data_IF_115537553669
#
_entry.id   IF_115537553669
#
_cell.length_a   1.000
_cell.length_b   1.000
_cell.length_c   1.000
_cell.angle_alpha   90.00
_cell.angle_beta   90.00
_cell.angle_gamma   90.00
#
_symmetry.space_group_name_H-M   'P 1'
#
loop_
_entity.id
_entity.type
_entity.pdbx_description
1 polymer ?
#
# COMPACT_ATOMS: atom_id res chain seq x y z
N UNK A 1 10.82 -63.74 -33.76
CA UNK A 1 9.07 -62.21 -33.58
C UNK A 1 10.06 -61.02 -33.51
N UNK A 2 9.83 -60.44 -34.46
CA UNK A 2 10.21 -59.32 -34.44
C UNK A 2 9.07 -57.84 -34.33
N UNK A 3 9.31 -57.56 -33.44
CA UNK A 3 8.96 -56.09 -32.62
C UNK A 3 9.41 -55.12 -33.49
N UNK A 4 9.10 -54.16 -34.55
CA UNK A 4 9.40 -53.29 -35.36
C UNK A 4 8.13 -52.55 -34.50
N UNK A 5 8.94 -51.41 -33.62
CA UNK A 5 8.55 -50.11 -33.07
C UNK A 5 8.62 -49.16 -33.69
N UNK A 6 7.20 -48.44 -34.10
CA UNK A 6 6.69 -47.40 -34.64
C UNK A 6 6.89 -46.09 -34.40
N UNK A 7 7.80 -45.26 -34.54
CA UNK A 7 8.53 -44.20 -34.07
C UNK A 7 7.30 -43.09 -34.47
N UNK A 8 6.64 -42.38 -33.75
CA UNK A 8 5.42 -41.65 -33.85
C UNK A 8 6.24 -40.20 -33.84
N UNK A 9 6.48 -39.88 -34.93
CA UNK A 9 7.04 -38.13 -35.42
C UNK A 9 6.05 -37.74 -34.68
N UNK A 10 6.01 -36.47 -33.56
CA UNK A 10 5.18 -35.83 -32.83
C UNK A 10 6.14 -34.74 -34.31
N UNK A 11 4.42 -33.89 -34.87
CA UNK A 11 4.78 -32.84 -35.68
C UNK A 11 5.55 -32.06 -35.11
N UNK A 12 6.29 -31.50 -35.38
CA UNK A 12 6.85 -30.16 -34.79
C UNK A 12 6.68 -29.23 -35.61
N UNK A 13 5.39 -28.09 -34.75
CA UNK A 13 4.69 -27.19 -35.33
C UNK A 13 5.73 -25.90 -35.15
N UNK A 14 6.16 -25.59 -36.83
CA UNK A 14 7.10 -24.00 -36.69
C UNK A 14 6.80 -22.81 -36.47
N UNK A 15 6.41 -21.68 -35.60
CA UNK A 15 5.56 -20.11 -35.77
C UNK A 15 5.97 -19.81 -37.36
N UNK A 16 5.17 -19.41 -38.10
CA UNK A 16 5.23 -18.45 -39.32
C UNK A 16 5.89 -16.72 -38.50
N UNK A 17 6.92 -17.08 -39.15
CA UNK A 17 7.11 -15.19 -38.61
C UNK A 17 6.34 -13.92 -38.99
N UNK A 18 4.83 -14.23 -39.68
CA UNK A 18 3.74 -13.79 -39.98
C UNK A 18 3.00 -13.92 -38.54
N UNK A 19 3.28 -14.49 -37.89
CA UNK A 19 2.06 -14.99 -36.64
C UNK A 19 2.58 -14.03 -35.57
N UNK A 20 4.10 -14.22 -35.36
CA UNK A 20 4.40 -13.23 -34.50
C UNK A 20 4.12 -11.77 -34.63
N UNK A 21 4.80 -11.51 -35.82
CA UNK A 21 4.44 -10.04 -36.36
C UNK A 21 3.09 -9.48 -35.82
N UNK A 22 2.15 -9.90 -36.26
CA UNK A 22 0.68 -9.55 -35.77
C UNK A 22 0.30 -10.30 -34.76
N UNK A 23 1.17 -10.71 -33.47
CA UNK A 23 1.02 -11.01 -32.44
C UNK A 23 1.30 -9.79 -31.53
N UNK A 24 2.90 -9.22 -32.07
CA UNK A 24 3.41 -8.13 -31.11
C UNK A 24 2.65 -6.77 -31.85
N UNK A 25 2.13 -6.84 -32.48
CA UNK A 25 1.37 -5.62 -33.30
C UNK A 25 0.12 -5.60 -32.38
N UNK A 26 -0.52 -6.45 -31.95
CA UNK A 26 -1.95 -6.22 -31.07
C UNK A 26 -1.67 -6.38 -29.81
N UNK A 27 -0.44 -6.76 -29.56
CA UNK A 27 0.19 -6.64 -27.88
C UNK A 27 0.81 -5.25 -27.47
N UNK A 28 1.00 -4.39 -28.70
CA UNK A 28 1.40 -2.83 -28.66
C UNK A 28 0.42 -2.48 -28.63
N UNK A 29 -0.63 -2.04 -29.35
CA UNK A 29 -1.75 -1.97 -29.67
C UNK A 29 -2.27 -1.63 -28.21
N UNK A 30 -2.62 -3.19 -27.35
CA UNK A 30 -3.63 -3.12 -25.77
C UNK A 30 -2.64 -2.45 -24.76
N UNK A 31 -1.13 -2.46 -24.80
CA UNK A 31 -0.07 -1.75 -24.19
C UNK A 31 -0.41 -0.40 -23.95
N UNK A 32 -0.15 -0.09 -25.04
CA UNK A 32 -0.24 1.45 -25.31
C UNK A 32 -1.49 1.89 -24.49
N UNK A 33 -2.99 1.44 -24.30
CA UNK A 33 -3.84 1.59 -23.74
C UNK A 33 -3.99 1.36 -22.15
N UNK A 34 -3.13 0.13 -21.64
CA UNK A 34 -3.06 -0.16 -20.65
C UNK A 34 -2.03 0.61 -19.55
N UNK A 35 -0.78 0.78 -19.82
CA UNK A 35 0.37 1.31 -19.20
C UNK A 35 -0.25 2.89 -18.86
N UNK A 36 -1.23 3.77 -19.89
CA UNK A 36 -0.97 5.09 -19.21
C UNK A 36 -2.32 4.84 -17.51
N UNK A 37 -3.32 4.13 -17.63
CA UNK A 37 -4.35 3.73 -16.54
C UNK A 37 -3.31 3.24 -15.29
N UNK A 38 -2.34 2.40 -15.38
CA UNK A 38 -2.05 1.67 -14.28
C UNK A 38 -1.08 2.95 -13.10
N UNK A 39 -0.14 4.12 -13.67
CA UNK A 39 0.09 4.93 -12.70
C UNK A 39 -0.92 5.73 -12.04
N UNK A 40 -2.37 5.97 -12.49
CA UNK A 40 -3.16 6.37 -11.85
C UNK A 40 -3.72 5.71 -10.27
N UNK A 41 -3.87 4.41 -11.12
CA UNK A 41 -4.39 2.97 -10.31
C UNK A 41 -3.70 2.83 -9.18
N UNK A 42 -2.07 3.32 -9.25
CA UNK A 42 -1.72 2.61 -8.40
C UNK A 42 -1.34 3.83 -7.53
N UNK A 43 -1.65 5.29 -7.34
CA UNK A 43 -1.05 6.27 -6.93
C UNK A 43 -2.92 6.47 -6.03
N UNK A 44 -4.21 6.03 -6.95
CA UNK A 44 -5.17 5.89 -6.43
C UNK A 44 -5.63 4.70 -5.46
N UNK A 45 -4.67 3.80 -5.25
CA UNK A 45 -4.83 2.55 -4.29
C UNK A 45 -3.86 3.01 -2.92
N UNK A 46 -2.80 3.67 -3.72
CA UNK A 46 -1.69 4.08 -2.21
C UNK A 46 -2.58 5.68 -1.06
N UNK A 47 -3.36 5.96 -2.17
CA UNK A 47 -3.88 7.17 -1.02
C UNK A 47 -5.32 6.45 -0.15
N UNK A 48 -6.28 5.50 -1.45
CA UNK A 48 -6.75 4.33 -0.25
C UNK A 48 -6.38 4.17 1.01
N UNK A 49 -5.52 3.24 1.01
CA UNK A 49 -4.62 2.75 1.71
C UNK A 49 -4.23 3.78 3.33
N UNK A 50 -3.63 4.86 2.38
CA UNK A 50 -3.32 5.21 3.56
C UNK A 50 -4.43 6.18 4.09
N UNK A 51 -5.53 6.98 3.47
CA UNK A 51 -6.44 7.10 4.37
C UNK A 51 -7.10 5.96 5.48
N UNK A 52 -7.34 4.92 4.79
CA UNK A 52 -7.87 3.37 5.51
C UNK A 52 -6.93 3.41 6.75
N UNK A 53 -5.13 3.53 6.82
CA UNK A 53 -4.19 3.21 8.07
C UNK A 53 -4.65 4.57 8.97
N UNK A 54 -4.99 6.15 8.15
CA UNK A 54 -5.41 6.95 9.34
C UNK A 54 -7.01 6.29 10.57
N UNK A 55 -7.61 5.88 9.21
CA UNK A 55 -9.13 5.87 10.59
C UNK A 55 -8.43 4.37 11.41
N UNK A 56 -7.50 3.77 11.06
CA UNK A 56 -7.23 2.32 12.14
C UNK A 56 -6.21 3.31 13.26
N UNK A 57 -5.46 4.05 12.67
CA UNK A 57 -4.63 4.85 13.73
C UNK A 57 -5.80 5.89 14.51
N UNK A 58 -6.82 6.58 14.03
CA UNK A 58 -7.83 7.13 14.84
C UNK A 58 -8.38 6.24 15.64
N UNK A 59 -8.77 5.36 15.80
CA UNK A 59 -9.56 4.16 16.69
C UNK A 59 -8.28 3.23 17.63
N UNK A 60 -7.01 3.42 17.51
CA UNK A 60 -5.75 2.74 18.14
C UNK A 60 -5.77 3.77 19.43
N UNK A 61 -5.92 4.82 19.02
CA UNK A 61 -5.56 6.57 19.97
C UNK A 61 -6.62 6.09 20.78
N UNK A 62 -8.05 6.48 19.99
CA UNK A 62 -9.20 6.77 21.38
C UNK A 62 -8.66 5.31 22.11
N UNK A 63 -8.64 4.46 21.52
CA UNK A 63 -8.50 3.15 22.73
C UNK A 63 -7.52 3.21 23.36
N UNK A 64 -6.15 3.67 23.12
CA UNK A 64 -5.11 4.16 24.06
C UNK A 64 -5.74 5.27 24.93
N UNK A 65 -6.17 6.39 24.62
CA UNK A 65 -6.83 7.01 25.73
C UNK A 65 -7.23 6.72 26.59
N UNK A 66 -8.50 5.76 26.45
CA UNK A 66 -9.97 5.43 26.92
C UNK A 66 -8.97 4.36 28.02
N UNK A 67 -8.17 3.42 27.95
CA UNK A 67 -7.08 2.68 28.19
C UNK A 67 -6.12 2.71 29.38
N UNK A 68 -5.45 3.85 29.00
CA UNK A 68 -3.71 4.00 29.28
C UNK A 68 -4.11 5.54 30.28
N UNK A 69 -4.08 5.82 31.45
CA UNK A 69 -3.61 7.14 32.46
C UNK A 69 -2.82 8.19 31.79
N UNK A 70 -2.00 7.88 30.87
CA UNK A 70 -0.92 8.56 30.28
C UNK A 70 -1.44 9.16 28.81
N UNK A 71 -1.70 10.98 28.79
CA UNK A 71 -2.30 11.05 26.97
C UNK A 71 -0.73 10.88 26.04
N UNK A 72 -1.31 10.48 25.23
CA UNK A 72 -0.07 10.46 23.70
C UNK A 72 0.45 12.03 23.48
N UNK A 73 -0.20 13.13 24.01
CA UNK A 73 -0.26 14.43 23.74
C UNK A 73 0.98 14.70 24.84
N UNK A 74 1.08 14.34 25.52
CA UNK A 74 2.47 14.53 26.49
C UNK A 74 3.82 13.78 26.31
N UNK A 75 3.70 12.89 25.07
CA UNK A 75 5.01 12.88 24.27
C UNK A 75 5.18 13.31 23.16
N UNK A 76 6.48 13.79 23.08
CA UNK A 76 7.44 14.79 22.42
C UNK A 76 7.82 14.02 21.58
N UNK A 77 7.39 14.18 20.23
CA UNK A 77 8.17 13.67 18.74
C UNK A 77 6.69 12.59 18.17
N UNK A 78 6.57 12.47 16.90
CA UNK A 78 5.91 12.16 16.36
C UNK A 78 5.83 10.86 15.99
N UNK A 79 7.15 9.81 15.38
CA UNK A 79 7.47 8.94 15.72
C UNK A 79 7.69 8.05 16.97
N UNK A 80 7.59 9.20 18.00
CA UNK A 80 7.46 8.70 19.79
C UNK A 80 6.00 8.54 20.42
N UNK A 81 5.39 8.99 19.35
CA UNK A 81 3.53 8.17 19.79
C UNK A 81 3.30 7.62 18.90
N UNK A 82 3.54 7.46 17.85
CA UNK A 82 3.26 6.09 16.94
C UNK A 82 3.95 4.79 17.10
N UNK A 83 5.49 4.94 18.17
CA UNK A 83 5.98 3.89 18.70
C UNK A 83 5.53 2.98 19.89
N UNK A 84 4.85 4.65 20.77
CA UNK A 84 4.02 4.21 22.02
C UNK A 84 2.48 2.78 21.89
N UNK A 85 2.23 3.21 20.81
CA UNK A 85 0.95 2.93 20.13
C UNK A 85 1.21 1.19 20.10
N UNK A 86 2.52 1.15 19.55
CA UNK A 86 3.23 -0.14 19.04
C UNK A 86 3.60 -1.06 20.33
N UNK A 87 4.35 -0.39 20.98
CA UNK A 87 5.06 -0.67 22.14
C UNK A 87 3.85 -1.58 23.23
N UNK A 88 3.20 -0.61 23.34
CA UNK A 88 1.86 -0.89 24.14
C UNK A 88 0.74 -2.07 23.74
N UNK A 89 0.84 -2.04 22.25
CA UNK A 89 0.18 -3.52 21.27
C UNK A 89 -1.15 -2.92 20.69
N UNK A 90 -1.60 -1.47 21.10
CA UNK A 90 -2.73 -1.26 20.29
C UNK A 90 -2.71 -1.40 18.42
N UNK A 91 -1.55 -1.43 17.78
CA UNK A 91 -0.87 -1.60 16.47
C UNK A 91 -0.02 -2.71 16.09
N UNK A 92 -0.47 -3.47 15.70
CA UNK A 92 0.49 -4.55 15.78
C UNK A 92 2.01 -5.01 14.76
N UNK A 93 1.98 -3.89 14.02
CA UNK A 93 2.74 -3.50 12.71
C UNK A 93 2.89 -2.32 12.48
N UNK A 94 4.21 -2.02 12.67
CA UNK A 94 4.91 -0.55 12.52
C UNK A 94 4.67 -0.50 10.86
N UNK A 95 4.13 -0.52 10.02
CA UNK A 95 4.16 -0.52 8.61
C UNK A 95 2.87 -0.20 8.30
N UNK A 96 1.65 -0.23 9.54
CA UNK A 96 0.66 0.78 10.29
C UNK A 96 0.75 2.46 10.44
N UNK A 97 2.37 2.34 10.25
CA UNK A 97 2.50 3.93 10.36
C UNK A 97 3.15 4.55 9.22
N UNK A 98 3.43 3.50 7.84
CA UNK A 98 3.73 3.84 6.91
C UNK A 98 2.80 4.40 5.65
N UNK A 99 3.25 5.59 5.01
CA UNK A 99 2.30 5.96 4.15
C UNK A 99 2.83 5.23 2.79
N UNK A 100 2.28 5.06 2.11
CA UNK A 100 2.57 3.45 0.70
C UNK A 100 2.86 4.88 -0.46
N UNK A 101 3.18 6.05 0.02
CA UNK A 101 3.44 7.35 -1.68
C UNK A 101 4.97 7.84 -0.47
N UNK A 102 5.46 6.97 0.67
CA UNK A 102 6.68 7.50 1.32
C UNK A 102 8.01 6.94 0.58
N UNK A 103 8.39 7.34 0.59
CA UNK A 103 9.76 7.04 -0.27
C UNK A 103 11.11 6.47 0.81
N UNK A 104 10.89 6.42 2.04
CA UNK A 104 11.40 6.58 3.29
C UNK A 104 10.66 5.79 3.94
N UNK A 105 11.38 4.19 5.16
CA UNK A 105 10.37 3.83 5.93
C UNK A 105 10.99 4.25 7.41
N UNK A 106 10.90 5.39 8.29
CA UNK A 106 11.03 5.81 9.03
C UNK A 106 9.67 5.53 10.11
N UNK A 107 8.63 4.78 9.80
CA UNK A 107 7.34 4.91 10.30
C UNK A 107 6.90 5.98 10.92
N UNK A 108 6.86 7.17 10.28
CA UNK A 108 6.55 8.56 10.85
C UNK A 108 5.50 9.01 10.24
N UNK A 109 5.00 8.77 9.20
CA UNK A 109 4.45 9.02 7.96
C UNK A 109 3.04 9.86 8.30
N UNK A 110 2.50 9.53 9.66
CA UNK A 110 1.15 10.54 10.56
C UNK A 110 1.80 11.21 11.33
N UNK A 111 1.34 12.17 11.47
CA UNK A 111 0.37 12.78 12.79
C UNK A 111 -0.53 12.77 13.81
N UNK A 112 -0.45 13.18 14.84
CA UNK A 112 -1.39 12.90 15.44
C UNK A 112 -1.71 14.04 16.15
N UNK A 113 -2.88 14.75 15.71
CA UNK A 113 -2.81 16.28 16.54
C UNK A 113 -4.15 16.08 17.25
N UNK A 114 -3.92 17.23 18.32
CA UNK A 114 -4.67 17.14 19.57
C UNK A 114 -5.49 18.31 19.41
N UNK A 115 -6.64 18.09 20.10
CA UNK A 115 -7.03 20.40 20.59
C UNK A 115 -6.18 20.33 22.18
N UNK A 116 -6.62 21.91 21.56
CA UNK A 116 -5.92 22.56 22.81
C UNK A 116 -7.26 21.95 24.00
N UNK A 117 -8.07 21.35 24.60
CA UNK A 117 -8.68 20.75 25.47
C UNK A 117 -8.28 19.06 25.66
N UNK A 118 -7.09 18.75 24.64
CA UNK A 118 -6.56 17.32 25.22
C UNK A 118 -7.29 16.22 24.27
N UNK A 119 -8.30 16.44 23.74
CA UNK A 119 -8.66 14.95 23.00
C UNK A 119 -7.96 15.19 21.36
N UNK A 120 -8.16 13.81 20.96
CA UNK A 120 -7.79 13.75 19.65
C UNK A 120 -8.80 14.53 18.38
N UNK A 121 -8.23 15.29 17.88
CA UNK A 121 -8.87 15.80 17.14
C UNK A 121 -8.41 15.30 15.37
N UNK A 122 -7.48 14.48 14.92
CA UNK A 122 -7.50 14.56 13.60
C UNK A 122 -6.28 13.62 13.70
N UNK A 123 -5.80 12.67 12.16
CA UNK A 123 -4.91 11.83 12.61
C UNK A 123 -3.98 12.07 10.65
N UNK A 124 -3.21 12.79 10.38
CA UNK A 124 -2.99 13.78 9.02
C UNK A 124 -1.50 13.10 8.69
N UNK A 125 -1.47 12.65 7.43
CA UNK A 125 -0.42 12.17 6.73
C UNK A 125 0.37 13.20 5.92
N UNK A 126 1.87 13.06 6.80
CA UNK A 126 2.72 14.18 6.19
C UNK A 126 3.36 14.15 5.32
N UNK A 127 3.68 12.94 4.49
CA UNK A 127 4.14 12.64 3.08
C UNK A 127 3.52 13.34 2.51
N UNK A 128 1.90 13.95 2.14
CA UNK A 128 1.07 13.82 1.40
C UNK A 128 -0.45 14.57 1.90
N UNK A 129 -0.42 15.48 2.71
CA UNK A 129 -1.39 16.52 3.62
C UNK A 129 -2.79 16.82 2.38
N UNK A 130 -2.54 17.49 1.34
CA UNK A 130 -3.73 17.76 0.96
C UNK A 130 -4.61 16.77 0.19
N UNK A 131 -3.69 15.30 -0.67
CA UNK A 131 -4.42 14.00 -1.13
C UNK A 131 -4.85 13.58 -0.30
N UNK A 132 -4.34 13.37 0.94
CA UNK A 132 -4.36 11.85 1.31
C UNK A 132 -5.21 12.40 3.09
N UNK A 133 -6.15 13.70 2.80
CA UNK A 133 -7.18 13.57 3.96
C UNK A 133 -8.03 12.67 4.22
N UNK A 134 -8.42 12.29 5.45
CA UNK A 134 -9.81 11.19 5.62
C UNK A 134 -10.78 12.14 6.11
N UNK A 135 -11.68 11.95 5.75
CA UNK A 135 -13.38 13.18 5.89
C UNK A 135 -13.70 12.92 7.40
#
# INVERSE_FOLDING_TARGET
MNLRSAYHKNPQTAFTLVEIMIAVAIFALIAAIAMPHYGRARTQAARTVCIGKQRNLYTAVDMYELNESSSLNNISGRANRLNELYVKGYVRSQSAFECPSSSTKDYSDYDIIFTDDGYLSDIECVVNPADHRWP
#
